data_IF_770751962957
#
_entry.id   IF_770751962957
#
_cell.length_a   1.000
_cell.length_b   1.000
_cell.length_c   1.000
_cell.angle_alpha   90.00
_cell.angle_beta   90.00
_cell.angle_gamma   90.00
#
_symmetry.space_group_name_H-M   'P 1'
#
loop_
_entity.id
_entity.type
_entity.pdbx_description
1 polymer ?
#
# COMPACT_ATOMS: atom_id res chain seq x y z
N UNK A 1 47.14 -36.65 -42.36
CA UNK A 1 47.34 -35.44 -41.40
C UNK A 1 47.49 -35.98 -39.95
N UNK A 2 48.34 -35.00 -39.51
CA UNK A 2 48.50 -35.60 -37.73
C UNK A 2 47.53 -34.44 -37.25
N UNK A 3 47.12 -34.96 -35.83
CA UNK A 3 47.22 -33.63 -35.32
C UNK A 3 47.13 -34.41 -33.81
N UNK A 4 48.21 -34.13 -32.63
CA UNK A 4 48.48 -34.73 -31.89
C UNK A 4 47.73 -33.78 -30.78
N UNK A 5 47.41 -34.92 -29.35
CA UNK A 5 47.04 -35.06 -28.04
C UNK A 5 48.71 -33.80 -27.41
N UNK A 6 47.36 -32.86 -26.55
CA UNK A 6 48.40 -32.19 -25.25
C UNK A 6 47.91 -32.07 -24.69
N UNK A 7 47.45 -32.72 -23.37
CA UNK A 7 46.33 -32.03 -22.32
C UNK A 7 47.61 -32.07 -20.92
N UNK A 8 47.57 -30.60 -20.88
CA UNK A 8 48.50 -30.49 -19.68
C UNK A 8 47.91 -29.90 -18.31
N UNK A 9 47.60 -30.59 -17.24
CA UNK A 9 46.56 -30.14 -16.26
C UNK A 9 47.57 -29.20 -15.11
N UNK A 10 46.70 -28.62 -14.26
CA UNK A 10 46.99 -27.81 -13.00
C UNK A 10 46.31 -28.13 -11.78
N UNK A 11 46.39 -28.65 -10.65
CA UNK A 11 46.40 -28.84 -9.58
C UNK A 11 46.57 -27.82 -8.47
N UNK A 12 46.10 -27.04 -7.93
CA UNK A 12 46.06 -26.30 -6.85
C UNK A 12 44.99 -25.53 -5.87
N UNK A 13 44.81 -25.45 -4.73
CA UNK A 13 44.71 -25.21 -3.83
C UNK A 13 43.29 -24.78 -3.54
N UNK A 14 42.70 -25.16 -2.77
CA UNK A 14 41.68 -24.44 -1.56
C UNK A 14 42.44 -23.83 -0.97
N UNK A 15 41.83 -22.68 -0.37
CA UNK A 15 41.88 -21.42 0.70
C UNK A 15 40.34 -20.79 1.28
N UNK A 16 40.55 -21.68 2.86
CA UNK A 16 39.71 -21.58 3.83
C UNK A 16 39.86 -20.14 4.51
N UNK A 17 38.77 -19.40 4.50
CA UNK A 17 38.61 -18.32 5.49
C UNK A 17 37.20 -17.77 4.89
N UNK A 18 36.13 -17.34 5.71
CA UNK A 18 36.48 -16.75 7.20
C UNK A 18 35.58 -15.76 7.27
N UNK A 19 34.59 -15.58 8.10
CA UNK A 19 33.92 -14.06 8.53
C UNK A 19 32.73 -13.50 7.67
N UNK A 20 31.44 -14.10 8.16
CA UNK A 20 30.33 -13.26 8.11
C UNK A 20 30.25 -11.99 8.83
N UNK A 21 30.05 -10.76 8.60
CA UNK A 21 29.80 -9.57 9.19
C UNK A 21 27.90 -9.50 9.73
N UNK A 22 28.15 -10.27 10.77
CA UNK A 22 26.20 -9.73 11.55
C UNK A 22 26.13 -8.55 11.65
N UNK A 23 24.98 -7.90 10.90
CA UNK A 23 24.46 -6.68 11.09
C UNK A 23 23.85 -6.84 12.23
N UNK A 24 24.26 -6.23 13.44
CA UNK A 24 22.88 -5.77 14.42
C UNK A 24 23.37 -4.62 14.66
N UNK A 25 21.99 -3.53 14.61
CA UNK A 25 22.27 -2.02 15.45
C UNK A 25 21.68 -2.33 16.92
N UNK A 26 22.03 -2.18 18.26
CA UNK A 26 22.00 -2.07 18.85
C UNK A 26 22.98 -0.84 19.75
N UNK A 27 22.46 0.19 20.60
CA UNK A 27 23.12 0.83 21.72
C UNK A 27 24.21 1.62 21.71
N UNK A 28 24.12 2.88 21.64
CA UNK A 28 24.59 3.83 22.77
C UNK A 28 25.85 3.95 22.79
N UNK A 29 26.67 5.01 23.21
CA UNK A 29 26.38 5.89 24.30
C UNK A 29 28.03 7.45 23.84
N UNK A 30 26.90 8.75 23.63
CA UNK A 30 27.80 9.92 24.22
C UNK A 30 29.05 10.21 24.10
N UNK A 31 30.15 11.03 23.50
CA UNK A 31 30.24 12.53 24.32
C UNK A 31 31.06 13.43 23.35
N UNK A 32 30.67 14.70 24.08
CA UNK A 32 31.78 16.02 23.53
C UNK A 32 32.46 16.15 22.35
N UNK A 33 32.39 17.68 22.23
CA UNK A 33 32.59 18.57 22.52
C UNK A 33 33.24 19.82 21.40
N UNK A 34 32.69 21.38 22.18
CA UNK A 34 32.60 22.41 21.42
C UNK A 34 33.61 22.61 20.08
N UNK A 35 33.13 24.19 19.63
CA UNK A 35 33.87 25.31 19.37
C UNK A 35 33.40 26.50 18.70
N UNK A 36 32.88 27.68 18.75
CA UNK A 36 32.96 29.02 18.69
C UNK A 36 33.52 29.01 17.20
N UNK A 37 32.54 30.18 16.58
CA UNK A 37 33.04 31.60 15.97
C UNK A 37 32.24 32.49 15.19
N UNK A 38 32.20 33.60 15.01
CA UNK A 38 31.08 34.74 15.04
C UNK A 38 31.23 35.51 13.67
N UNK A 39 30.12 35.86 13.57
CA UNK A 39 29.61 37.27 12.64
C UNK A 39 30.76 37.76 11.83
N UNK A 40 29.98 38.60 10.59
CA UNK A 40 28.93 39.68 10.24
C UNK A 40 27.93 39.65 9.02
N UNK A 41 26.82 40.44 9.78
CA UNK A 41 25.98 41.34 8.85
C UNK A 41 25.52 41.46 7.25
N UNK A 42 24.27 41.36 6.74
CA UNK A 42 23.81 42.28 6.24
C UNK A 42 22.42 42.51 6.37
N UNK A 43 21.99 43.76 6.43
CA UNK A 43 20.36 44.58 6.30
C UNK A 43 19.38 44.31 5.14
N UNK A 44 18.75 44.78 5.43
CA UNK A 44 17.06 45.23 4.77
C UNK A 44 16.06 44.14 4.96
N UNK A 45 14.75 44.58 4.69
CA UNK A 45 13.85 44.52 6.03
C UNK A 45 12.29 44.06 5.71
N UNK A 46 11.05 43.77 6.76
CA UNK A 46 10.35 43.66 7.53
C UNK A 46 9.10 43.18 5.79
N UNK A 47 8.39 42.15 6.16
CA UNK A 47 7.14 42.00 6.42
C UNK A 47 6.61 41.20 7.39
N UNK A 48 5.25 42.08 8.19
CA UNK A 48 4.93 41.68 9.44
C UNK A 48 4.08 40.08 8.96
N UNK A 49 3.99 39.20 9.85
CA UNK A 49 3.00 39.29 10.92
C UNK A 49 3.43 38.55 12.21
N UNK A 50 2.78 38.80 13.15
CA UNK A 50 3.22 37.97 14.95
C UNK A 50 2.82 36.55 14.82
N UNK A 51 4.10 36.09 15.63
CA UNK A 51 3.93 34.85 16.46
C UNK A 51 3.89 35.67 17.95
N UNK A 52 3.31 35.21 18.93
CA UNK A 52 3.05 34.78 20.16
C UNK A 52 2.04 33.77 20.76
N UNK A 53 1.98 33.40 21.85
CA UNK A 53 2.95 32.30 22.64
C UNK A 53 2.48 31.16 23.28
N UNK A 54 3.13 29.92 22.93
CA UNK A 54 3.07 29.37 24.15
C UNK A 54 2.90 29.26 25.46
N UNK A 55 1.68 28.92 26.19
CA UNK A 55 1.48 28.35 28.03
C UNK A 55 1.90 26.90 27.57
N UNK A 56 2.72 26.46 28.72
CA UNK A 56 3.07 25.57 28.95
C UNK A 56 2.20 25.50 30.46
N UNK A 57 2.01 24.08 31.04
CA UNK A 57 0.77 24.21 32.28
C UNK A 57 1.38 22.29 32.10
N UNK A 58 1.52 22.00 33.74
CA UNK A 58 2.06 20.86 34.30
C UNK A 58 1.40 19.50 34.07
N UNK A 59 1.86 18.07 34.13
CA UNK A 59 1.79 16.79 34.59
C UNK A 59 0.16 16.81 35.60
N UNK A 60 0.00 15.66 34.65
CA UNK A 60 -1.16 14.48 35.57
C UNK A 60 -0.79 13.59 34.74
N UNK A 61 -0.22 12.64 36.16
CA UNK A 61 -0.16 11.47 35.64
C UNK A 61 -1.29 10.50 35.86
N UNK A 62 -1.94 9.91 34.82
CA UNK A 62 -2.74 8.93 34.96
C UNK A 62 -2.31 7.30 34.02
N UNK A 63 -2.65 6.60 35.05
CA UNK A 63 -2.67 5.19 35.01
C UNK A 63 -3.47 4.60 33.80
N UNK A 64 -2.05 3.44 33.09
CA UNK A 64 -3.35 2.69 31.90
C UNK A 64 -4.70 2.23 32.51
N UNK A 65 -5.29 2.16 31.38
CA UNK A 65 -6.28 1.40 31.39
C UNK A 65 -6.22 0.92 29.31
N UNK A 66 -5.85 -0.35 29.42
CA UNK A 66 -6.84 -1.06 28.06
C UNK A 66 -7.96 -1.09 28.11
N UNK A 67 -8.62 -0.53 27.30
CA UNK A 67 -10.08 0.00 26.64
C UNK A 67 -10.22 -1.29 25.22
N UNK A 68 -9.20 -2.41 25.11
CA UNK A 68 -9.95 -3.40 24.30
C UNK A 68 -11.00 -4.17 24.60
N UNK A 69 -11.94 -3.87 24.99
CA UNK A 69 -13.21 -3.92 25.68
C UNK A 69 -14.41 -3.32 24.81
N UNK A 70 -15.13 -4.39 23.61
CA UNK A 70 -16.13 -3.86 22.92
C UNK A 70 -15.98 -2.70 21.90
N UNK A 71 -14.65 -3.58 20.96
CA UNK A 71 -14.89 -3.45 18.89
C UNK A 71 -15.71 -4.44 18.96
N UNK A 72 -17.22 -3.92 18.80
CA UNK A 72 -17.97 -5.01 17.97
C UNK A 72 -17.07 -4.65 16.52
N UNK A 73 -17.01 -6.40 15.99
CA UNK A 73 -16.37 -5.98 14.76
C UNK A 73 -17.19 -5.22 13.64
N UNK A 74 -16.18 -4.17 13.09
CA UNK A 74 -17.00 -3.34 12.26
C UNK A 74 -17.92 -4.50 11.61
N UNK A 75 -18.83 -3.84 10.94
CA UNK A 75 -19.53 -4.63 10.10
C UNK A 75 -18.96 -5.65 9.08
N UNK A 76 -18.65 -6.78 8.91
CA UNK A 76 -17.89 -7.15 7.90
C UNK A 76 -18.67 -6.78 7.21
N UNK A 77 -17.95 -6.62 5.91
CA UNK A 77 -18.38 -5.77 4.91
C UNK A 77 -18.60 -7.09 3.72
N UNK A 78 -19.77 -8.06 4.14
CA UNK A 78 -20.22 -9.09 3.40
C UNK A 78 -20.83 -8.31 2.13
N UNK A 79 -19.85 -8.50 0.98
CA UNK A 79 -20.36 -7.92 -0.15
C UNK A 79 -20.68 -8.97 -0.34
N UNK A 80 -22.03 -8.52 -1.00
CA UNK A 80 -22.77 -9.46 -1.96
C UNK A 80 -22.00 -9.17 -3.47
N UNK A 81 -21.68 -10.35 -4.48
CA UNK A 81 -21.13 -10.27 -5.60
C UNK A 81 -21.60 -9.69 -6.46
N UNK A 82 -21.93 -8.42 -7.05
CA UNK A 82 -22.31 -8.01 -8.17
C UNK A 82 -21.57 -8.30 -9.35
N UNK A 83 -21.93 -8.49 -10.63
CA UNK A 83 -21.31 -8.22 -11.76
C UNK A 83 -21.44 -6.37 -12.11
N UNK A 84 -20.86 -5.36 -11.82
CA UNK A 84 -21.63 -4.33 -12.88
C UNK A 84 -20.02 -3.71 -13.04
N UNK A 85 -19.67 -3.73 -14.49
CA UNK A 85 -19.00 -2.66 -15.00
C UNK A 85 -19.86 -1.75 -15.25
N UNK A 86 -20.74 -0.88 -14.19
CA UNK A 86 -21.05 0.20 -15.05
C UNK A 86 -20.53 1.54 -14.86
N UNK A 87 -20.28 2.33 -15.81
CA UNK A 87 -19.72 3.85 -15.88
C UNK A 87 -20.54 4.29 -14.84
N UNK A 88 -20.02 5.16 -13.05
CA UNK A 88 -20.79 6.50 -13.12
C UNK A 88 -21.87 7.07 -13.40
N UNK A 89 -23.37 7.01 -13.08
CA UNK A 89 -23.89 8.20 -13.43
C UNK A 89 -24.35 9.42 -13.22
N UNK A 90 -24.91 10.12 -13.75
CA UNK A 90 -24.87 11.94 -13.52
C UNK A 90 -24.64 11.81 -11.91
N UNK A 91 -25.43 11.28 -11.56
CA UNK A 91 -25.69 12.03 -10.17
C UNK A 91 -24.27 10.94 -8.93
N UNK A 92 -24.44 10.22 -9.58
CA UNK A 92 -22.92 9.67 -8.57
C UNK A 92 -21.82 10.22 -9.13
N UNK A 93 -21.53 10.73 -10.44
CA UNK A 93 -20.84 11.61 -10.30
C UNK A 93 -20.57 12.83 -9.25
N UNK A 94 -22.00 13.21 -9.18
CA UNK A 94 -21.74 14.58 -8.90
C UNK A 94 -21.95 14.37 -7.09
N UNK A 95 -21.85 13.25 -6.67
CA UNK A 95 -21.32 12.56 -5.49
C UNK A 95 -20.04 12.64 -5.28
N UNK A 96 -19.49 11.95 -6.19
CA UNK A 96 -17.93 11.49 -6.37
C UNK A 96 -17.26 13.08 -5.98
N UNK A 97 -17.77 13.71 -6.86
CA UNK A 97 -17.51 15.12 -7.09
C UNK A 97 -17.18 15.93 -5.50
N UNK A 98 -18.25 15.89 -4.84
CA UNK A 98 -18.75 16.74 -3.90
C UNK A 98 -17.73 15.42 -2.31
N UNK A 99 -18.17 14.41 -2.76
CA UNK A 99 -16.97 13.64 -1.33
C UNK A 99 -15.78 13.94 -1.73
N UNK A 100 -14.89 14.20 -2.74
CA UNK A 100 -13.68 14.70 -3.24
C UNK A 100 -13.05 16.46 -2.73
N UNK A 101 -14.47 17.39 -2.76
CA UNK A 101 -14.64 18.62 -2.61
C UNK A 101 -14.43 19.07 -0.90
N UNK A 102 -15.30 18.03 -0.30
CA UNK A 102 -15.18 17.36 1.49
C UNK A 102 -14.07 17.10 1.73
N UNK A 103 -13.20 15.88 1.05
CA UNK A 103 -11.97 15.78 1.04
C UNK A 103 -10.70 16.61 1.31
N UNK A 104 -10.96 17.49 0.30
CA UNK A 104 -9.78 18.74 0.54
C UNK A 104 -10.32 19.88 1.12
N UNK A 105 -11.62 20.18 1.62
CA UNK A 105 -11.94 20.83 2.97
C UNK A 105 -11.62 20.81 4.00
N UNK A 106 -10.74 19.76 4.26
CA UNK A 106 -10.83 18.56 5.47
C UNK A 106 -11.62 18.03 6.22
N UNK A 107 -13.31 18.49 5.49
CA UNK A 107 -14.43 17.86 5.91
C UNK A 107 -14.61 16.44 6.15
N UNK A 108 -13.80 14.90 6.65
CA UNK A 108 -13.37 14.14 6.62
C UNK A 108 -15.03 13.32 6.89
N UNK A 109 -15.47 13.62 7.61
CA UNK A 109 -16.84 12.99 8.23
C UNK A 109 -17.44 12.70 6.87
N UNK A 110 -17.65 14.12 6.30
CA UNK A 110 -18.64 14.17 5.03
C UNK A 110 -17.87 13.73 4.03
N UNK A 111 -16.89 13.48 3.69
CA UNK A 111 -15.91 12.73 2.74
C UNK A 111 -16.51 11.19 3.05
N UNK A 112 -16.26 10.23 3.72
CA UNK A 112 -16.49 9.19 4.42
C UNK A 112 -18.16 8.97 4.21
N UNK A 113 -18.91 9.99 4.58
CA UNK A 113 -20.06 9.67 4.22
C UNK A 113 -20.36 9.76 3.25
N UNK A 114 -20.37 10.73 1.91
CA UNK A 114 -20.80 10.73 0.23
C UNK A 114 -19.66 9.48 0.33
N UNK A 115 -18.58 9.27 -0.05
CA UNK A 115 -17.85 7.89 -0.38
C UNK A 115 -19.01 6.65 -0.03
N UNK A 116 -19.22 6.29 1.50
CA UNK A 116 -19.89 5.30 1.71
C UNK A 116 -21.12 5.15 0.99
N UNK A 117 -21.88 6.10 0.66
CA UNK A 117 -23.11 6.17 0.11
C UNK A 117 -22.58 5.35 -1.77
N UNK A 118 -21.55 6.35 -2.43
CA UNK A 118 -21.15 5.93 -3.34
C UNK A 118 -21.07 4.53 -3.30
N UNK A 119 -20.91 3.68 -2.74
CA UNK A 119 -20.01 2.24 -2.19
C UNK A 119 -21.19 1.20 -2.53
N UNK A 120 -22.44 2.10 -1.94
CA UNK A 120 -24.02 1.42 -1.73
C UNK A 120 -24.66 1.56 -2.99
N UNK A 121 -24.14 2.09 -3.67
CA UNK A 121 -25.04 2.28 -5.59
C UNK A 121 -24.08 1.51 -6.32
N UNK A 122 -22.62 1.90 -6.32
CA UNK A 122 -21.61 1.11 -7.23
C UNK A 122 -20.66 0.57 -6.39
N UNK A 123 -20.54 -0.79 -5.57
CA UNK A 123 -19.90 -1.19 -5.01
C UNK A 123 -18.76 -1.92 -5.76
N UNK A 124 -18.81 -2.16 -6.87
CA UNK A 124 -17.88 -2.41 -7.93
C UNK A 124 -16.27 -1.84 -8.32
N UNK A 125 -16.75 -0.45 -8.08
CA UNK A 125 -15.58 0.77 -8.17
C UNK A 125 -13.90 0.46 -7.39
N UNK A 126 -13.12 -0.12 -7.75
CA UNK A 126 -11.55 -0.25 -6.95
C UNK A 126 -11.36 1.35 -6.25
N UNK A 127 -11.59 2.35 -7.12
CA UNK A 127 -11.39 3.98 -7.42
C UNK A 127 -11.82 4.53 -5.81
N UNK A 128 -13.15 4.23 -5.82
CA UNK A 128 -13.93 4.61 -4.67
C UNK A 128 -13.42 4.06 -3.39
N UNK A 129 -12.85 3.21 -3.24
CA UNK A 129 -12.86 2.38 -2.06
C UNK A 129 -11.32 2.94 -1.42
N UNK A 130 -10.44 3.16 -2.87
CA UNK A 130 -9.06 3.53 -2.69
C UNK A 130 -9.00 5.20 -2.42
N UNK A 131 -9.58 5.57 -2.71
CA UNK A 131 -9.99 7.60 -2.28
C UNK A 131 -10.59 7.60 -0.60
N UNK A 132 -11.56 6.68 -0.34
CA UNK A 132 -12.04 6.21 0.89
C UNK A 132 -10.68 5.86 1.81
N UNK A 133 -9.89 5.06 1.61
CA UNK A 133 -8.79 4.97 2.28
C UNK A 133 -7.83 6.00 2.24
N UNK A 134 -7.60 6.84 1.11
CA UNK A 134 -7.06 7.86 1.19
C UNK A 134 -7.71 8.78 2.51
N UNK A 135 -8.92 8.99 2.63
CA UNK A 135 -9.71 9.86 3.64
C UNK A 135 -9.27 9.43 5.11
N UNK A 136 -9.00 7.75 5.13
CA UNK A 136 -8.96 6.94 6.10
C UNK A 136 -7.51 7.43 6.99
N UNK A 137 -6.93 7.19 5.94
CA UNK A 137 -5.09 7.18 5.91
C UNK A 137 -4.63 8.65 6.67
N UNK A 138 -5.86 10.12 5.94
CA UNK A 138 -4.97 10.96 6.26
C UNK A 138 -5.74 11.85 7.83
N UNK A 139 -7.09 11.00 7.98
CA UNK A 139 -7.46 11.23 9.43
C UNK A 139 -7.01 10.43 9.97
N UNK A 140 -5.48 9.62 10.29
CA UNK A 140 -4.49 8.67 10.90
C UNK A 140 -6.05 6.78 11.43
N UNK A 141 -7.09 6.99 10.79
CA UNK A 141 -7.70 6.13 10.67
C UNK A 141 -6.86 4.94 10.52
N UNK A 142 -5.93 4.41 10.10
CA UNK A 142 -4.76 3.37 9.57
C UNK A 142 -5.70 1.81 9.77
N UNK A 143 -6.23 1.07 10.44
CA UNK A 143 -6.94 -0.06 10.67
C UNK A 143 -8.30 0.41 9.61
N UNK A 144 -9.50 1.13 9.31
CA UNK A 144 -9.96 1.28 8.07
C UNK A 144 -9.63 1.67 6.84
N UNK A 145 -8.37 2.52 6.77
CA UNK A 145 -7.70 2.90 5.38
C UNK A 145 -7.10 1.36 4.87
N UNK A 146 -6.54 0.06 5.95
CA UNK A 146 -6.34 -1.05 5.62
C UNK A 146 -7.36 -1.67 4.87
N UNK A 147 -8.51 -1.78 5.90
CA UNK A 147 -9.54 -2.65 5.22
C UNK A 147 -10.32 -1.94 3.70
N UNK A 148 -10.19 -0.98 3.11
CA UNK A 148 -10.24 0.12 1.88
C UNK A 148 -9.95 -0.27 1.44
N UNK A 149 -8.10 0.06 1.64
CA UNK A 149 -7.31 -0.85 0.51
C UNK A 149 -6.68 -1.75 0.19
N UNK A 150 -7.94 -2.70 1.20
CA UNK A 150 -7.18 -4.55 0.79
C UNK A 150 -9.04 -4.61 0.21
N UNK A 151 -10.25 -3.61 -0.13
CA UNK A 151 -11.31 -3.77 -0.78
C UNK A 151 -11.16 -3.29 -2.13
N UNK A 152 -10.29 -2.21 -2.55
CA UNK A 152 -9.55 -1.81 -3.60
C UNK A 152 -9.26 -3.20 -4.34
N UNK A 153 -7.85 -3.68 -3.99
CA UNK A 153 -6.96 -4.87 -4.20
C UNK A 153 -7.93 -5.81 -5.06
N UNK A 154 -9.23 -6.42 -3.72
CA UNK A 154 -9.88 -7.28 -3.94
C UNK A 154 -11.26 -7.42 -5.47
N UNK A 155 -11.17 -6.23 -5.38
CA UNK A 155 -12.01 -5.33 -6.50
C UNK A 155 -11.51 -5.78 -7.70
N UNK A 156 -10.05 -5.10 -8.23
CA UNK A 156 -9.26 -5.20 -8.63
C UNK A 156 -9.07 -6.42 -9.60
N UNK A 157 -8.55 -7.29 -8.15
CA UNK A 157 -8.44 -8.66 -8.40
C UNK A 157 -9.50 -9.54 -9.56
N UNK A 158 -11.02 -9.59 -8.95
CA UNK A 158 -11.95 -9.76 -9.56
C UNK A 158 -12.32 -9.06 -10.97
N UNK A 159 -11.83 -7.89 -10.69
CA UNK A 159 -11.78 -7.42 -12.78
C UNK A 159 -10.38 -7.74 -13.84
N UNK A 160 -9.53 -8.82 -13.12
CA UNK A 160 -8.10 -9.14 -13.56
C UNK A 160 -7.34 -7.67 -13.43
N UNK A 161 -7.59 -6.69 -12.88
CA UNK A 161 -6.55 -5.95 -12.58
C UNK A 161 -5.43 -6.28 -12.16
N UNK A 162 -4.65 -7.24 -12.05
CA UNK A 162 -3.65 -7.46 -11.36
C UNK A 162 -2.32 -6.47 -10.72
N UNK A 163 -1.90 -6.14 -11.90
CA UNK A 163 -1.22 -4.78 -11.82
C UNK A 163 -1.10 -3.87 -10.74
N UNK A 164 -2.43 -3.30 -11.04
CA UNK A 164 -3.15 -2.19 -10.39
C UNK A 164 -3.26 -2.74 -8.65
N UNK A 165 -3.68 -4.05 -8.51
CA UNK A 165 -3.72 -4.29 -7.17
C UNK A 165 -2.17 -4.75 -6.29
N UNK A 166 -1.29 -5.18 -7.18
CA UNK A 166 0.01 -5.29 -6.99
C UNK A 166 0.56 -3.67 -6.01
N UNK A 167 0.12 -3.17 -7.07
CA UNK A 167 0.80 -1.77 -6.58
C UNK A 167 0.37 -1.27 -5.18
N UNK A 168 -0.39 -1.72 -4.61
CA UNK A 168 -1.29 -1.46 -3.02
C UNK A 168 -0.55 -2.56 -2.19
N UNK A 169 -0.09 -3.71 -2.44
CA UNK A 169 0.37 -4.61 -1.64
C UNK A 169 1.65 -3.64 -0.48
N UNK A 170 2.41 -2.71 -0.81
CA UNK A 170 3.26 -2.31 0.07
C UNK A 170 2.44 -1.55 0.90
N UNK A 171 1.29 -0.56 0.29
CA UNK A 171 0.35 0.11 1.30
C UNK A 171 -0.27 -0.31 2.30
N UNK A 172 -0.64 -1.22 1.77
CA UNK A 172 -1.25 -2.41 2.76
C UNK A 172 -1.00 -2.91 3.87
N UNK A 173 0.73 -3.64 3.31
CA UNK A 173 1.85 -4.25 4.36
C UNK A 173 2.18 -3.53 5.36
N UNK A 174 2.31 -1.98 4.76
CA UNK A 174 2.69 -1.31 5.96
C UNK A 174 1.35 -0.53 7.05
N UNK A 175 -0.21 -1.22 6.46
CA UNK A 175 -0.94 -0.56 7.29
C UNK A 175 -1.28 -1.61 8.10
N UNK A 176 -1.55 -3.20 8.05
CA UNK A 176 -1.75 -4.13 8.07
C UNK A 176 -1.01 -5.13 7.01
N UNK A 177 0.08 -5.99 7.71
CA UNK A 177 0.66 -7.48 7.32
C UNK A 177 0.18 -8.39 6.91
N UNK A 178 -0.98 -8.95 7.65
CA UNK A 178 -1.79 -9.65 7.86
C UNK A 178 -2.93 -9.81 6.80
N UNK A 179 -3.37 -8.21 6.72
CA UNK A 179 -4.05 -8.05 5.28
C UNK A 179 -3.30 -8.33 4.03
N UNK A 180 -2.13 -7.71 3.68
CA UNK A 180 -1.18 -7.72 2.97
C UNK A 180 -0.97 -9.15 2.32
N UNK A 181 -0.83 -9.84 3.04
CA UNK A 181 -0.57 -11.75 3.12
C UNK A 181 -1.84 -11.95 2.15
N UNK A 182 -3.21 -12.03 2.76
CA UNK A 182 -4.41 -12.21 2.23
C UNK A 182 -4.42 -12.09 1.06
N UNK A 183 -4.06 -10.95 0.46
CA UNK A 183 -4.10 -10.06 -0.76
C UNK A 183 -2.89 -11.06 -1.64
N UNK A 184 -1.92 -11.01 -1.38
CA UNK A 184 -1.02 -11.78 -2.14
C UNK A 184 -1.09 -12.99 -2.51
N UNK A 185 -1.79 -13.61 -1.48
CA UNK A 185 -2.39 -15.22 -2.10
C UNK A 185 -3.33 -14.88 -3.20
N UNK A 186 -4.39 -14.18 -2.74
CA UNK A 186 -5.19 -13.59 -3.31
C UNK A 186 -4.71 -13.72 -4.97
N UNK A 187 -4.13 -12.58 -5.23
CA UNK A 187 -3.42 -12.09 -6.41
C UNK A 187 -2.54 -13.56 -7.18
N UNK A 188 -1.88 -14.45 -6.41
CA UNK A 188 -0.99 -15.40 -6.71
C UNK A 188 -2.35 -16.07 -7.42
N UNK A 189 -3.12 -16.80 -6.70
CA UNK A 189 -4.36 -17.75 -7.06
C UNK A 189 -4.81 -17.46 -8.46
N UNK A 190 -5.23 -16.24 -8.48
CA UNK A 190 -6.08 -15.78 -9.39
C UNK A 190 -5.61 -15.29 -11.04
N UNK A 191 -4.29 -15.01 -10.84
CA UNK A 191 -3.48 -14.43 -11.73
C UNK A 191 -2.78 -15.80 -12.75
N UNK A 192 -2.84 -16.75 -11.67
CA UNK A 192 -2.12 -18.34 -11.87
C UNK A 192 -3.11 -19.05 -12.78
N UNK A 193 -4.54 -18.73 -11.95
CA UNK A 193 -6.10 -19.44 -12.83
C UNK A 193 -6.04 -19.07 -14.29
N UNK A 194 -5.79 -17.58 -14.91
CA UNK A 194 -5.99 -17.08 -15.55
C UNK A 194 -4.84 -17.46 -16.72
N UNK A 195 -3.79 -17.50 -16.17
CA UNK A 195 -2.49 -17.60 -17.24
C UNK A 195 -3.18 -19.29 -17.76
N UNK A 196 -3.78 -19.95 -16.90
CA UNK A 196 -3.38 -21.43 -16.70
C UNK A 196 -4.31 -21.63 -18.16
N UNK A 197 -5.81 -20.58 -17.54
CA UNK A 197 -6.98 -20.64 -18.86
C UNK A 197 -6.49 -20.29 -20.29
N UNK A 198 -5.75 -19.36 -20.24
CA UNK A 198 -5.61 -18.71 -21.64
C UNK A 198 -4.31 -19.43 -21.98
N UNK A 199 -3.39 -20.50 -21.49
CA UNK A 199 -2.74 -21.45 -22.20
C UNK A 199 -3.21 -22.65 -22.61
N UNK A 200 -4.60 -22.97 -22.16
CA UNK A 200 -5.57 -24.33 -22.49
C UNK A 200 -6.35 -23.53 -23.83
N UNK A 201 -6.47 -22.62 -23.75
CA UNK A 201 -7.73 -21.97 -25.04
C UNK A 201 -6.43 -22.01 -26.17
N UNK A 202 -4.87 -21.52 -26.08
CA UNK A 202 -4.16 -21.17 -27.15
C UNK A 202 -3.93 -22.57 -28.04
N UNK A 203 -3.66 -23.82 -27.34
CA UNK A 203 -2.97 -25.00 -27.30
C UNK A 203 -4.35 -25.34 -28.18
N UNK A 204 -5.85 -25.48 -27.83
CA UNK A 204 -6.95 -25.73 -28.48
C UNK A 204 -7.24 -25.29 -30.14
N UNK A 205 -6.83 -23.99 -29.94
CA UNK A 205 -6.49 -22.90 -31.29
C UNK A 205 -5.94 -23.84 -32.24
N UNK A 206 -4.35 -24.04 -31.91
CA UNK A 206 -3.61 -24.69 -32.54
C UNK A 206 -4.13 -25.96 -33.09
N UNK A 207 -4.59 -26.80 -32.28
CA UNK A 207 -5.07 -28.24 -32.79
C UNK A 207 -6.24 -28.06 -33.59
N UNK A 208 -7.06 -27.18 -33.73
CA UNK A 208 -8.30 -26.65 -34.49
C UNK A 208 -8.16 -26.45 -35.84
N UNK A 209 -6.59 -25.99 -35.91
CA UNK A 209 -6.00 -25.46 -37.20
C UNK A 209 -5.45 -26.13 -38.01
N UNK A 210 -5.10 -27.43 -37.42
CA UNK A 210 -3.93 -28.57 -38.00
C UNK A 210 -5.20 -29.57 -38.77
N UNK A 211 -6.25 -29.54 -38.99
CA UNK A 211 -6.83 -30.63 -39.67
C UNK A 211 -6.90 -30.50 -40.98
N UNK A 212 -6.20 -31.02 -42.25
CA UNK A 212 -6.27 -30.74 -43.34
C UNK A 212 -7.53 -30.92 -44.13
N UNK A 213 -8.02 -30.43 -45.11
CA UNK A 213 -9.30 -30.62 -45.75
C UNK A 213 -9.00 -31.99 -46.87
#
# INVERSE_FOLDING_TARGET
MLFTSLFVGASLQFVSGGLNPDFSPFSCIASAAAAESALPAKTVPAAKHPVAPKKTGQSGAAKAQSAHKNIKAPPTLSMPVPASTKSLNKAEVKLLLQARAAYWHRNAPKAIADYQKLLQEAPDHPGIYGELGNVYYMTGKYPEAAIAYGSAARTMIRMQRFAEAYSLLPLIGSLNPQEANAIDHSLQVHSAAVAKKARAAAQQKSEQSAVPD
#
